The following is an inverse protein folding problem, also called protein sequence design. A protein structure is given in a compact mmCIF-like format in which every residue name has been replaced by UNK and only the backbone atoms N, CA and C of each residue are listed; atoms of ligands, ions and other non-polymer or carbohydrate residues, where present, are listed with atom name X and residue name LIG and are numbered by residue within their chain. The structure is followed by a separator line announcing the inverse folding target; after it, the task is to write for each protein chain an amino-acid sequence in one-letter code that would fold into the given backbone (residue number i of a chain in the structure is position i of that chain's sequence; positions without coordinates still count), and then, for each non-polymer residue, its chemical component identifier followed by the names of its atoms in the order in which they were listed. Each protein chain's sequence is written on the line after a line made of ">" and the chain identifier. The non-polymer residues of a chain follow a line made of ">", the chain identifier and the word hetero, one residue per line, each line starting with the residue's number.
data_IF_187799507398
#
_entry.id   IF_187799507398
#
_cell.length_a   1.000
_cell.length_b   1.000
_cell.length_c   1.000
_cell.angle_alpha   90.00
_cell.angle_beta   90.00
_cell.angle_gamma   90.00
#
_symmetry.space_group_name_H-M   'P 1'
#
loop_
_entity.id
_entity.type
_entity.pdbx_description
1 polymer ?
#
# COMPACT_ATOMS: atom_id res chain seq x y z
N UNK A 1 8.92 -3.85 -11.67
CA UNK A 1 9.14 -2.96 -10.74
C UNK A 1 9.54 -3.05 -9.63
N UNK A 2 10.50 -1.75 -9.41
CA UNK A 2 10.86 -1.79 -8.04
C UNK A 2 10.15 -1.74 -6.97
N UNK A 3 10.70 -2.27 -5.63
CA UNK A 3 9.65 -2.08 -3.84
C UNK A 3 10.02 -1.19 -3.89
N UNK A 4 11.33 -0.22 -4.10
CA UNK A 4 11.27 0.95 -3.61
C UNK A 4 10.28 2.34 -3.95
N UNK A 5 9.63 1.70 -5.47
CA UNK A 5 8.86 2.61 -5.90
C UNK A 5 7.50 2.18 -5.51
N UNK A 6 7.17 1.33 -4.90
CA UNK A 6 5.76 0.68 -4.78
C UNK A 6 5.50 1.08 -2.99
N UNK A 7 6.63 1.17 -2.22
CA UNK A 7 7.21 1.64 -0.85
C UNK A 7 6.96 3.21 -1.08
N UNK A 8 7.18 4.28 -1.97
CA UNK A 8 7.18 5.39 -2.09
C UNK A 8 5.70 5.80 -1.80
N UNK A 9 4.80 5.13 -3.10
CA UNK A 9 3.48 5.42 -3.41
C UNK A 9 2.62 4.75 -2.43
N UNK A 10 3.04 3.70 -1.35
CA UNK A 10 2.48 3.28 -0.41
C UNK A 10 2.55 4.49 0.67
N UNK A 11 3.60 4.96 0.88
CA UNK A 11 3.87 6.44 1.48
C UNK A 11 3.28 7.58 1.29
N UNK A 12 2.99 7.56 0.51
CA UNK A 12 2.59 9.20 0.05
C UNK A 12 0.45 8.80 0.23
N UNK A 13 0.42 7.69 -0.17
CA UNK A 13 -0.89 7.52 0.19
C UNK A 13 -1.40 7.51 1.43
N UNK A 14 -0.85 7.14 2.21
CA UNK A 14 -0.95 6.98 3.77
C UNK A 14 -1.29 8.57 4.75
N UNK A 15 -0.01 9.46 3.81
CA UNK A 15 -0.33 10.71 3.94
C UNK A 15 -1.63 11.25 3.56
N UNK A 16 -2.01 10.88 2.94
CA UNK A 16 -3.71 11.26 2.61
C UNK A 16 -4.10 11.15 3.47
N UNK A 17 -4.47 9.50 4.21
CA UNK A 17 -5.40 9.99 5.20
C UNK A 17 -4.55 9.96 7.16
N UNK A 18 -3.35 10.86 6.51
CA UNK A 18 -3.03 11.53 8.09
C UNK A 18 -2.27 10.28 8.86
N UNK A 19 -1.92 9.47 8.19
CA UNK A 19 -1.48 8.37 8.88
C UNK A 19 0.10 8.04 8.94
N UNK A 20 0.69 9.70 8.30
CA UNK A 20 2.02 9.63 8.57
C UNK A 20 3.21 9.03 9.42
N UNK A 21 4.39 8.26 9.05
CA UNK A 21 5.00 8.28 10.32
C UNK A 21 4.57 6.66 11.52
N UNK A 22 3.49 6.19 10.95
CA UNK A 22 3.34 4.62 12.02
C UNK A 22 3.34 3.76 10.90
N UNK A 23 3.96 3.80 9.87
CA UNK A 23 4.04 2.32 9.04
C UNK A 23 5.49 2.18 9.73
N UNK A 24 5.31 0.82 9.77
CA UNK A 24 6.96 0.13 10.02
C UNK A 24 7.22 -0.40 8.98
N UNK A 25 8.74 -1.32 8.83
CA UNK A 25 8.55 -1.99 7.88
C UNK A 25 8.41 -3.35 7.65
N UNK A 26 8.27 -3.75 9.02
CA UNK A 26 7.24 -5.26 8.94
C UNK A 26 5.52 -4.79 7.78
N UNK A 27 4.93 -4.02 8.43
CA UNK A 27 3.87 -3.28 7.61
C UNK A 27 4.07 -3.27 6.51
N UNK A 28 5.25 -2.34 6.03
CA UNK A 28 5.63 -1.78 4.59
C UNK A 28 5.43 -2.93 3.89
N UNK A 29 6.31 -3.70 4.49
CA UNK A 29 7.03 -5.47 3.46
C UNK A 29 5.34 -6.04 3.05
N UNK A 30 4.44 -6.32 4.27
CA UNK A 30 3.23 -6.98 3.64
C UNK A 30 2.53 -6.30 2.85
N UNK A 31 2.69 -4.73 2.78
CA UNK A 31 1.43 -4.16 2.09
C UNK A 31 2.18 -4.23 0.31
N UNK A 32 3.46 -4.31 0.59
CA UNK A 32 4.18 -4.26 -0.87
C UNK A 32 3.66 -5.21 -1.44
N UNK A 33 3.87 -6.89 -0.35
CA UNK A 33 3.84 -7.96 -1.31
C UNK A 33 2.20 -8.01 -1.57
N UNK A 34 1.26 -7.72 -0.93
CA UNK A 34 -0.26 -7.58 -1.34
C UNK A 34 -0.71 -6.59 -2.68
N UNK A 35 0.33 -5.21 -2.58
CA UNK A 35 0.38 -4.78 -4.39
C UNK A 35 0.67 -5.63 -5.15
N UNK A 36 1.52 -6.20 -5.19
CA UNK A 36 2.09 -7.35 -6.09
C UNK A 36 1.15 -8.39 -6.49
N UNK A 37 0.94 -8.76 -5.58
CA UNK A 37 0.00 -9.49 -6.09
C UNK A 37 -1.76 -9.88 -6.11
N UNK A 38 -1.91 -8.87 -5.78
CA UNK A 38 -3.26 -7.81 -6.56
C UNK A 38 -2.88 -6.89 -8.10
N UNK A 39 -1.32 -6.85 -8.08
CA UNK A 39 -1.46 -6.12 -9.46
C UNK A 39 -1.77 -7.38 -11.05
N UNK A 40 -0.72 -8.48 -9.99
CA UNK A 40 -1.19 -9.92 -10.77
C UNK A 40 -2.23 -10.09 -10.91
N UNK A 41 -3.04 -10.43 -10.33
CA UNK A 41 -4.70 -11.31 -10.05
C UNK A 41 -5.46 -9.91 -10.93
N UNK A 42 -5.63 -8.83 -10.43
CA UNK A 42 -6.29 -7.68 -11.55
C UNK A 42 -5.98 -7.26 -12.92
N UNK A 43 -4.62 -6.97 -12.73
CA UNK A 43 -3.61 -6.61 -13.99
C UNK A 43 -4.29 -5.03 -14.20
N UNK A 44 -4.51 -4.49 -12.90
CA UNK A 44 -5.35 -3.39 -12.77
C UNK A 44 -3.64 -1.93 -12.70
N UNK A 45 -4.01 -0.64 -12.95
CA UNK A 45 -2.37 0.52 -13.04
C UNK A 45 -2.05 0.31 -11.64
N UNK A 46 -0.56 0.18 -11.27
CA UNK A 46 0.24 0.50 -10.18
C UNK A 46 -0.38 1.02 -9.12
N UNK A 47 -0.90 2.64 -9.66
CA UNK A 47 -1.60 3.59 -8.84
C UNK A 47 -3.13 3.11 -7.88
N UNK A 48 -3.85 2.45 -9.12
CA UNK A 48 -4.88 2.08 -8.21
C UNK A 48 -4.91 0.98 -7.14
N UNK A 49 -3.38 -0.13 -7.39
CA UNK A 49 -3.65 -1.02 -6.78
C UNK A 49 -3.38 -0.59 -5.21
N UNK A 50 -2.11 -0.06 -5.54
CA UNK A 50 -1.49 0.92 -4.06
C UNK A 50 -2.72 1.52 -3.42
N UNK A 51 -3.66 2.56 -3.79
CA UNK A 51 -4.76 3.09 -2.91
C UNK A 51 -5.74 2.07 -2.89
N UNK A 52 -6.18 1.03 -3.42
CA UNK A 52 -7.02 -0.13 -3.17
C UNK A 52 -6.47 -0.34 -1.30
N UNK A 53 -5.04 -1.60 -1.68
CA UNK A 53 -4.04 -1.83 -0.83
C UNK A 53 -4.15 -1.05 0.57
N UNK A 54 -4.06 0.41 0.30
CA UNK A 54 -3.51 1.33 1.60
C UNK A 54 -5.17 1.34 2.05
N UNK A 55 -5.99 1.90 0.98
CA UNK A 55 -7.65 1.64 1.90
C UNK A 55 -8.09 0.62 2.77
N UNK A 56 -8.21 -0.45 2.15
CA UNK A 56 -8.26 -1.46 2.97
C UNK A 56 -7.59 -1.69 4.46
N UNK A 57 -5.98 -1.86 4.65
CA UNK A 57 -5.31 -1.80 5.58
C UNK A 57 -6.02 -0.61 6.40
N UNK A 58 -6.18 0.90 5.93
CA UNK A 58 -6.19 1.32 6.94
C UNK A 58 -7.83 1.11 7.38
N UNK A 59 -8.70 0.49 6.82
CA UNK A 59 -10.18 0.43 7.31
C UNK A 59 -10.43 -0.68 7.90
N UNK A 60 -9.36 -1.62 8.08
CA UNK A 60 -9.27 -2.35 8.27
C UNK A 60 -8.31 -2.46 10.06
N UNK A 61 -7.66 -1.52 10.10
CA UNK A 61 -7.43 -1.23 11.89
C UNK A 61 -8.26 -0.43 12.29
N UNK A 62 -9.69 -0.48 12.03
CA UNK A 62 -10.35 -0.41 13.20
C UNK A 62 -10.97 -1.05 14.12
N UNK A 63 -10.76 -2.03 13.76
CA UNK A 63 -11.18 -3.63 13.87
C UNK A 63 -9.98 -4.20 14.71
#
# INVERSE_FOLDING_TARGET
>A
MDEKWIYKMIQQSFQQYELAGSLSKKEAHGLIAKVIEKKKSEGSEWFEVVEDVVYSYVTNQEL
#
